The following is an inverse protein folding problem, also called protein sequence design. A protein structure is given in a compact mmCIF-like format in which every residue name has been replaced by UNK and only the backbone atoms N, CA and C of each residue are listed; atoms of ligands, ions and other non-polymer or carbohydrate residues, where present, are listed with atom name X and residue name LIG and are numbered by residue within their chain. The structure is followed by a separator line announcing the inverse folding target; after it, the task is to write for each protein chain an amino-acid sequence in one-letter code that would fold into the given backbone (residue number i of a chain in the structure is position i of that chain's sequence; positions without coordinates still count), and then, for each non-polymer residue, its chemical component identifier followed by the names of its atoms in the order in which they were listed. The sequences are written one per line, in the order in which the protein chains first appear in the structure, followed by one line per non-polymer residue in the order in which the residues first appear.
data_IF_969757822021
#
_entry.id   IF_969757822021
#
_cell.length_a   1.000
_cell.length_b   1.000
_cell.length_c   1.000
_cell.angle_alpha   90.00
_cell.angle_beta   90.00
_cell.angle_gamma   90.00
#
_symmetry.space_group_name_H-M   'P 1'
#
loop_
_entity.id
_entity.type
_entity.pdbx_description
1 polymer ?
#
# COMPACT_ATOMS: atom_id res chain seq x y z
N UNK A 1 9.94 -9.02 -9.40
CA UNK A 1 10.53 -8.50 -8.63
C UNK A 1 10.08 -7.01 -9.33
N UNK A 2 8.82 -6.33 -8.24
CA UNK A 2 9.03 -4.69 -8.44
C UNK A 2 9.73 -4.08 -8.27
N UNK A 3 9.98 -3.12 -9.03
CA UNK A 3 11.62 -2.19 -9.07
C UNK A 3 10.38 -0.81 -7.61
N UNK A 4 11.17 -0.71 -6.46
CA UNK A 4 10.35 0.33 -5.44
C UNK A 4 11.71 1.27 -5.94
N UNK A 5 12.30 1.45 -6.99
CA UNK A 5 13.40 2.58 -7.01
C UNK A 5 12.54 3.85 -6.52
N UNK A 6 10.96 4.37 -7.98
CA UNK A 6 10.21 5.27 -7.83
C UNK A 6 9.93 5.68 -6.91
N UNK A 7 9.53 4.47 -6.08
CA UNK A 7 8.48 4.82 -4.65
C UNK A 7 9.87 5.42 -3.53
N UNK A 8 10.90 4.53 -3.44
CA UNK A 8 12.14 5.30 -2.43
C UNK A 8 12.58 6.55 -2.79
N UNK A 9 12.49 6.66 -3.94
CA UNK A 9 13.28 8.20 -4.91
C UNK A 9 11.80 9.00 -3.56
N UNK A 10 10.66 9.02 -4.40
CA UNK A 10 9.15 9.80 -3.93
C UNK A 10 9.70 9.96 -2.14
N UNK A 11 9.79 8.46 -1.36
CA UNK A 11 10.05 8.49 0.00
C UNK A 11 11.17 9.43 0.02
N UNK A 12 11.95 9.16 -0.19
CA UNK A 12 13.36 10.57 0.15
C UNK A 12 13.19 11.79 0.21
N UNK A 13 12.41 11.78 -1.20
CA UNK A 13 11.98 13.86 -1.66
C UNK A 13 10.85 14.35 -0.74
N UNK A 14 10.13 13.35 -0.10
CA UNK A 14 9.18 13.84 0.86
C UNK A 14 10.56 13.71 2.20
N UNK A 15 10.95 13.13 2.85
CA UNK A 15 11.99 12.90 4.16
C UNK A 15 12.45 14.41 3.70
N UNK A 16 12.78 14.82 2.71
CA UNK A 16 13.66 15.86 2.72
C UNK A 16 12.75 17.30 2.87
N UNK A 17 11.62 17.49 3.03
CA UNK A 17 10.11 18.11 3.24
C UNK A 17 10.25 18.75 2.17
N UNK A 18 10.70 18.22 0.98
CA UNK A 18 10.24 19.24 -0.99
C UNK A 18 8.76 18.25 -1.09
N UNK A 19 8.82 19.08 -2.18
CA UNK A 19 7.54 18.53 -3.21
C UNK A 19 6.05 18.53 -2.81
N UNK A 20 6.03 17.50 -1.92
CA UNK A 20 4.49 16.81 -1.40
C UNK A 20 3.96 17.60 0.07
N UNK A 21 2.82 17.56 0.06
CA UNK A 21 1.95 17.89 1.28
C UNK A 21 2.63 17.82 2.72
N UNK A 22 2.31 18.34 3.46
CA UNK A 22 3.00 18.18 5.06
C UNK A 22 2.56 16.78 5.47
N UNK A 23 1.33 16.52 5.17
CA UNK A 23 0.72 14.89 5.95
C UNK A 23 1.58 14.14 5.26
N UNK A 24 1.91 13.82 3.57
CA UNK A 24 2.90 12.86 2.66
C UNK A 24 4.42 12.74 3.69
N UNK A 25 4.93 14.20 3.74
CA UNK A 25 6.16 14.41 4.88
C UNK A 25 6.16 13.79 6.06
N UNK A 26 4.95 14.19 6.62
CA UNK A 26 4.82 13.77 8.35
C UNK A 26 4.91 12.04 8.01
N UNK A 27 4.13 11.37 7.23
CA UNK A 27 4.37 9.96 7.02
C UNK A 27 5.23 9.08 6.13
N UNK A 28 5.94 9.79 5.77
CA UNK A 28 7.51 9.45 5.20
C UNK A 28 8.20 9.98 6.73
N UNK A 29 7.96 10.59 7.57
CA UNK A 29 9.15 10.37 8.81
C UNK A 29 9.30 9.34 9.55
N UNK A 30 11.11 9.05 9.57
CA UNK A 30 11.42 7.91 10.25
C UNK A 30 11.46 6.59 9.94
N UNK A 31 10.81 6.38 8.15
CA UNK A 31 11.19 5.29 7.54
C UNK A 31 12.28 4.77 7.34
N UNK A 32 13.07 3.86 7.96
CA UNK A 32 14.13 3.18 7.57
C UNK A 32 14.10 2.46 5.80
N UNK A 33 15.05 3.21 5.23
CA UNK A 33 14.66 2.28 3.30
C UNK A 33 15.47 1.14 3.65
N UNK A 34 16.32 0.97 4.42
CA UNK A 34 17.04 -0.49 4.32
C UNK A 34 15.99 -1.70 5.09
N UNK A 35 15.68 -0.91 6.19
CA UNK A 35 14.73 -2.18 7.00
C UNK A 35 13.55 -2.22 5.83
N UNK A 36 12.90 -1.32 4.86
CA UNK A 36 11.97 -1.77 4.21
C UNK A 36 12.35 -2.72 3.06
N UNK A 37 13.53 -2.26 2.20
CA UNK A 37 14.18 -3.23 1.37
C UNK A 37 14.21 -4.49 1.79
N UNK A 38 14.59 -4.65 2.99
CA UNK A 38 14.64 -6.51 3.24
C UNK A 38 13.56 -6.71 3.56
N UNK A 39 12.08 -5.85 4.54
CA UNK A 39 10.74 -6.68 4.44
C UNK A 39 9.82 -6.52 3.14
N UNK A 40 10.08 -5.54 2.35
CA UNK A 40 9.54 -6.01 1.36
C UNK A 40 10.23 -7.20 0.56
N UNK A 41 11.64 -7.32 0.64
CA UNK A 41 12.09 -8.86 -0.14
C UNK A 41 11.47 -10.05 0.38
N UNK A 42 11.08 -10.11 1.75
CA UNK A 42 11.04 -10.80 2.87
C UNK A 42 9.22 -11.21 2.12
N UNK A 43 8.56 -10.36 2.03
CA UNK A 43 7.23 -10.27 1.91
C UNK A 43 7.38 -10.84 0.55
N UNK A 44 7.73 -10.74 -1.02
CA UNK A 44 7.60 -10.32 -2.10
C UNK A 44 7.73 -12.51 -2.02
N UNK A 45 8.71 -13.17 -1.02
CA UNK A 45 9.39 -14.54 -0.65
C UNK A 45 8.00 -15.22 -0.24
N UNK A 46 7.49 -14.86 0.32
CA UNK A 46 6.64 -15.33 1.20
C UNK A 46 5.32 -15.06 -0.18
N UNK A 47 4.81 -14.32 -0.49
CA UNK A 47 3.46 -13.87 -1.58
C UNK A 47 2.26 -13.34 -0.75
N UNK A 48 1.55 -14.00 -0.44
CA UNK A 48 0.05 -13.42 -0.15
C UNK A 48 0.13 -13.38 1.92
N UNK A 49 0.44 -14.65 2.02
CA UNK A 49 0.81 -14.80 3.59
C UNK A 49 2.21 -14.37 4.12
N UNK A 50 2.09 -13.42 4.92
CA UNK A 50 3.95 -12.93 4.89
C UNK A 50 3.70 -13.06 6.47
N UNK A 51 5.11 -13.42 7.23
CA UNK A 51 5.17 -13.42 8.18
C UNK A 51 6.97 -12.58 8.75
N UNK A 52 6.52 -11.15 8.83
CA UNK A 52 7.75 -10.48 8.71
C UNK A 52 8.10 -10.45 10.74
N UNK A 53 9.00 -11.58 11.35
CA UNK A 53 8.90 -11.79 12.55
C UNK A 53 10.00 -10.43 13.33
N UNK A 54 10.63 -9.69 12.38
CA UNK A 54 11.39 -8.47 12.80
C UNK A 54 10.81 -7.64 12.93
N UNK A 55 11.03 -6.65 14.07
CA UNK A 55 10.24 -6.24 14.65
C UNK A 55 10.62 -4.52 13.77
N UNK A 56 11.81 -4.29 13.15
CA UNK A 56 11.74 -3.20 12.33
C UNK A 56 11.94 -3.25 11.34
N UNK A 57 11.76 -4.25 10.23
CA UNK A 57 11.14 -4.72 9.15
C UNK A 57 9.63 -4.51 8.96
N UNK A 58 8.93 -5.28 9.78
CA UNK A 58 7.70 -4.87 10.17
C UNK A 58 6.74 -3.85 10.82
N UNK A 59 7.73 -2.88 11.70
CA UNK A 59 7.41 -1.41 11.15
C UNK A 59 7.92 -0.37 10.08
N UNK A 60 8.91 -1.08 9.68
CA UNK A 60 9.42 -0.23 8.31
C UNK A 60 8.33 -0.50 7.04
N UNK A 61 7.73 -1.68 6.79
CA UNK A 61 6.76 -2.13 6.14
C UNK A 61 4.87 -1.51 6.76
N UNK A 62 5.28 -1.66 7.66
CA UNK A 62 3.39 -0.75 8.23
C UNK A 62 3.37 0.78 7.98
N UNK A 63 4.80 1.64 7.77
CA UNK A 63 5.06 3.03 8.24
C UNK A 63 5.25 3.39 6.74
N UNK A 64 5.86 2.72 5.74
CA UNK A 64 6.17 2.74 4.05
C UNK A 64 4.18 2.60 3.72
N UNK A 65 3.13 1.72 4.34
CA UNK A 65 2.27 1.27 3.84
C UNK A 65 1.28 2.23 4.06
N UNK A 66 1.37 3.49 5.21
CA UNK A 66 0.88 4.43 5.32
C UNK A 66 1.43 5.41 4.57
N UNK A 67 3.01 6.12 4.13
CA UNK A 67 3.23 6.97 3.11
C UNK A 67 2.57 6.19 2.38
N UNK A 68 2.52 5.20 1.49
CA UNK A 68 2.11 5.09 0.34
C UNK A 68 0.65 5.45 0.39
N UNK A 69 -0.58 5.43 1.05
CA UNK A 69 -1.70 5.60 1.35
C UNK A 69 -1.80 6.90 1.27
N UNK A 70 -1.00 7.89 1.42
CA UNK A 70 -1.23 8.92 1.15
C UNK A 70 -0.29 9.23 -0.55
N UNK A 71 0.97 8.97 -0.80
CA UNK A 71 1.34 9.07 -1.65
C UNK A 71 0.78 8.91 -2.85
N UNK A 72 -0.44 7.84 -2.70
CA UNK A 72 -1.23 7.45 -3.88
C UNK A 72 -2.06 8.98 -4.38
N UNK A 73 -2.77 9.65 -3.54
CA UNK A 73 -3.42 10.62 -3.71
C UNK A 73 -2.46 11.69 -4.44
N UNK A 74 -0.69 11.79 -4.36
CA UNK A 74 -0.34 12.62 -5.05
C UNK A 74 -0.17 12.05 -6.71
N UNK A 75 -0.69 10.80 -7.20
CA UNK A 75 -0.64 10.89 -8.56
C UNK A 75 -1.13 11.95 -9.60
N UNK A 76 -0.81 11.96 -10.77
CA UNK A 76 -1.13 12.98 -11.46
C UNK A 76 -2.22 12.63 -12.02
N UNK A 77 -2.84 11.43 -12.58
CA UNK A 77 -4.38 11.35 -12.54
C UNK A 77 -4.72 10.29 -11.41
N UNK A 78 -6.00 10.03 -11.36
CA UNK A 78 -6.72 8.89 -9.94
C UNK A 78 -6.56 7.54 -11.32
N UNK A 79 -5.97 6.29 -10.34
CA UNK A 79 -6.69 5.30 -10.62
C UNK A 79 -7.92 4.62 -11.09
N UNK A 80 -8.08 3.77 -12.14
CA UNK A 80 -9.07 3.05 -12.61
C UNK A 80 -10.30 2.28 -11.54
N UNK A 81 -11.27 2.43 -11.50
CA UNK A 81 -12.19 1.98 -10.56
C UNK A 81 -12.14 0.58 -9.73
N UNK A 82 -11.64 -0.19 -10.47
CA UNK A 82 -11.04 -1.97 -10.27
C UNK A 82 -10.32 -1.67 -9.41
N UNK A 83 -9.02 -0.64 -9.54
CA UNK A 83 -7.46 -0.71 -9.27
C UNK A 83 -7.47 0.15 -7.83
N UNK A 84 -8.54 1.38 -8.04
CA UNK A 84 -8.81 1.47 -6.78
C UNK A 84 -10.12 0.72 -5.56
N UNK A 85 -10.26 0.15 -6.13
CA UNK A 85 -11.13 -1.40 -5.35
C UNK A 85 -9.83 -2.38 -4.70
N UNK A 86 -9.29 -2.56 -5.68
CA UNK A 86 -7.84 -3.37 -5.11
C UNK A 86 -7.40 -2.88 -3.71
N UNK A 87 -6.64 -1.70 -4.15
CA UNK A 87 -6.07 -0.36 -3.25
C UNK A 87 -7.08 -0.61 -1.71
N UNK A 88 -8.52 -0.21 -1.91
CA UNK A 88 -9.16 0.00 -0.71
C UNK A 88 -8.97 -1.41 -0.07
N UNK A 89 -9.30 -2.66 -0.61
CA UNK A 89 -8.81 -3.99 -0.06
C UNK A 89 -7.92 -4.40 0.98
N UNK A 90 -6.83 -4.21 -0.01
CA UNK A 90 -5.58 -4.45 0.32
C UNK A 90 -4.66 -3.59 1.81
N UNK A 91 -5.79 -2.16 1.65
CA UNK A 91 -5.75 -0.96 2.61
C UNK A 91 -6.25 -1.61 4.02
N UNK A 92 -7.41 -1.78 4.25
CA UNK A 92 -8.60 -2.65 4.68
C UNK A 92 -7.86 -3.86 5.66
N UNK A 93 -7.63 -4.96 4.64
CA UNK A 93 -6.56 -5.89 5.17
C UNK A 93 -5.28 -5.62 5.90
N UNK A 94 -4.98 -4.70 5.85
CA UNK A 94 -3.40 -4.25 5.61
C UNK A 94 -3.34 -3.48 7.15
N UNK A 95 -5.23 -3.15 7.61
CA UNK A 95 -5.09 -2.46 8.71
C UNK A 95 -6.20 -3.10 9.80
N UNK A 96 -6.44 -4.78 9.24
CA UNK A 96 -7.19 -5.51 10.25
C UNK A 96 -8.51 -5.08 10.37
N UNK A 97 -9.15 -4.28 9.25
CA UNK A 97 -10.58 -3.75 9.21
C UNK A 97 -11.50 -4.57 8.21
N UNK A 98 -12.34 -5.31 8.66
CA UNK A 98 -13.12 -6.17 7.96
C UNK A 98 -13.96 -5.36 6.98
N UNK A 99 -14.13 -5.34 5.88
CA UNK A 99 -15.51 -4.73 5.13
C UNK A 99 -16.47 -5.22 5.31
N UNK A 100 -17.59 -4.29 5.99
CA UNK A 100 -19.14 -4.98 5.78
C UNK A 100 -19.96 -5.27 4.79
N UNK A 101 -20.65 -5.84 4.58
CA UNK A 101 -21.38 -6.34 3.40
C UNK A 101 -22.82 -5.16 3.64
N UNK A 102 -22.74 -4.77 1.92
CA UNK A 102 -23.22 -3.72 2.25
C UNK A 102 -24.95 -4.54 1.96
N UNK A 103 -26.20 -3.51 2.04
CA UNK A 103 -27.27 -3.89 2.23
C UNK A 103 -27.56 -4.55 0.49
N UNK A 104 -29.15 -4.60 0.33
CA UNK A 104 -30.02 -5.02 -0.86
C UNK A 104 -29.69 -4.74 -2.10
N UNK A 105 -29.66 -3.07 -1.81
CA UNK A 105 -29.28 -2.21 -3.11
C UNK A 105 -27.98 -1.13 -3.00
N UNK A 106 -26.75 -1.82 -2.24
CA UNK A 106 -25.15 -1.03 -2.37
C UNK A 106 -24.82 -1.74 -3.04
N UNK A 107 -25.01 -1.59 -4.29
CA UNK A 107 -23.84 -2.43 -5.31
C UNK A 107 -22.54 -2.51 -4.97
N UNK A 108 -21.75 -1.13 -4.79
CA UNK A 108 -21.07 -0.24 -4.34
C UNK A 108 -20.12 -1.16 -3.13
N UNK A 109 -20.90 -1.14 -2.10
CA UNK A 109 -19.94 -2.04 -1.27
C UNK A 109 -20.46 -3.48 -1.34
N UNK A 110 -21.41 -3.95 -1.89
CA UNK A 110 -21.04 -5.48 -1.64
C UNK A 110 -19.95 -5.92 -3.11
N UNK A 111 -20.05 -5.06 -3.93
CA UNK A 111 -18.57 -5.29 -5.11
C UNK A 111 -17.33 -4.67 -4.26
N UNK A 112 -17.11 -4.40 -2.75
CA UNK A 112 -15.71 -4.01 -2.25
C UNK A 112 -15.82 -5.32 -1.16
N UNK A 113 -17.17 -5.55 -0.78
CA UNK A 113 -16.75 -6.80 0.01
C UNK A 113 -16.51 -8.05 -0.67
N UNK A 114 -17.19 -7.98 -1.76
CA UNK A 114 -16.45 -9.53 -2.48
C UNK A 114 -15.07 -9.67 -2.72
N UNK A 115 -14.61 -8.49 -3.00
CA UNK A 115 -13.31 -8.49 -3.31
C UNK A 115 -12.52 -8.63 -2.15
N UNK A 116 -13.23 -7.99 -0.97
CA UNK A 116 -12.24 -8.30 0.50
C UNK A 116 -12.13 -9.76 0.65
N UNK A 117 -13.38 -10.37 0.33
CA UNK A 117 -13.58 -11.88 0.02
C UNK A 117 -12.73 -12.32 -0.26
N UNK A 118 -12.62 -12.50 -1.70
CA UNK A 118 -11.72 -13.08 -2.12
C UNK A 118 -10.54 -12.81 -1.74
N UNK A 119 -10.18 -11.74 -1.72
CA UNK A 119 -8.43 -11.73 -0.95
C UNK A 119 -8.05 -11.85 0.37
N UNK A 120 -9.03 -12.40 0.96
CA UNK A 120 -9.12 -13.24 2.53
C UNK A 120 -8.99 -14.87 1.46
N UNK A 121 -9.98 -15.15 0.97
CA UNK A 121 -10.14 -16.52 0.49
C UNK A 121 -8.34 -17.13 0.04
N UNK A 122 -8.23 -16.17 -0.80
CA UNK A 122 -6.65 -16.00 -1.54
C UNK A 122 -5.14 -16.29 -0.85
N UNK A 123 -5.51 -15.96 0.82
CA UNK A 123 -4.54 -15.85 1.40
C UNK A 123 -4.10 -14.69 2.09
N UNK A 124 -4.27 -13.50 1.68
CA UNK A 124 -4.08 -11.89 1.83
C UNK A 124 -4.02 -12.24 3.29
N UNK A 125 -2.77 -11.62 4.08
CA UNK A 125 -3.01 -11.30 5.77
C UNK A 125 -2.86 -10.02 5.90
N UNK A 126 -2.62 -9.14 6.87
CA UNK A 126 -2.07 -7.67 7.26
C UNK A 126 -0.95 -7.12 6.51
N UNK A 127 0.25 -8.32 6.65
CA UNK A 127 1.49 -7.39 5.91
C UNK A 127 1.83 -8.48 4.58
N UNK A 128 1.28 -8.89 4.25
CA UNK A 128 0.86 -9.42 2.70
C UNK A 128 -0.07 -8.42 2.14
N UNK A 129 -0.88 -7.66 2.37
CA UNK A 129 -1.42 -6.46 1.97
C UNK A 129 -0.98 -5.45 2.11
N UNK A 130 0.16 -5.33 2.82
CA UNK A 130 0.79 -3.77 3.16
C UNK A 130 1.82 -3.97 1.79
N UNK A 131 2.59 -5.19 1.54
CA UNK A 131 3.24 -5.17 0.57
C UNK A 131 2.69 -4.80 -0.69
N UNK A 132 1.42 -5.68 -1.14
CA UNK A 132 0.55 -5.76 -1.75
C UNK A 132 0.17 -4.25 -2.41
N UNK A 133 -0.19 -3.92 -1.31
CA UNK A 133 -0.64 -2.17 -1.31
C UNK A 133 0.33 -1.81 -2.14
N UNK A 134 1.62 -1.38 -1.53
CA UNK A 134 2.93 -0.75 -2.00
C UNK A 134 3.56 -1.09 -3.28
N UNK A 135 3.24 -2.57 -3.44
CA UNK A 135 3.51 -2.70 -5.39
C UNK A 135 2.53 -2.40 -5.98
N UNK A 136 1.26 -2.39 -5.51
CA UNK A 136 0.37 -1.29 -6.69
C UNK A 136 0.66 -0.11 -6.67
N UNK A 137 0.84 0.77 -5.66
CA UNK A 137 1.42 2.00 -5.62
C UNK A 137 2.66 1.96 -6.20
N UNK A 138 3.51 1.68 -6.24
CA UNK A 138 5.02 1.28 -7.34
C UNK A 138 4.60 1.46 -8.70
N UNK A 139 3.75 -0.13 -8.81
CA UNK A 139 3.26 0.14 -10.11
C UNK A 139 2.06 1.68 -11.03
N UNK A 140 1.53 2.04 -10.00
CA UNK A 140 0.86 3.04 -10.41
C UNK A 140 1.68 4.30 -10.71
N UNK A 141 2.85 4.48 -10.20
CA UNK A 141 3.73 5.47 -9.70
C UNK A 141 4.47 5.51 -11.29
N UNK A 142 4.66 4.25 -12.04
CA UNK A 142 5.40 4.26 -12.88
C UNK A 142 4.13 4.53 -14.13
N UNK A 143 3.28 3.79 -14.78
CA UNK A 143 2.38 3.98 -15.19
C UNK A 143 1.44 5.59 -15.44
N UNK A 144 1.16 6.28 -14.08
CA UNK A 144 0.84 7.63 -14.16
C UNK A 144 1.70 8.56 -13.81
N UNK A 145 2.48 8.29 -13.14
CA UNK A 145 3.48 9.29 -12.55
C UNK A 145 3.12 10.05 -11.12
N UNK A 146 3.64 10.93 -10.64
CA UNK A 146 3.93 12.08 -9.42
C UNK A 146 3.16 13.13 -9.98
N UNK A 147 2.60 13.96 -9.06
CA UNK A 147 2.38 15.04 -9.72
C UNK A 147 3.39 16.45 -9.31
N UNK A 148 3.98 17.27 -9.84
CA UNK A 148 5.29 17.91 -10.01
C UNK A 148 5.29 19.10 -9.42
#
# INVERSE_FOLDING_TARGET
MVDLSAFITALEVAQSGAKYSPEVQKAAAGINVDELKKAYASAEAQGKKVSIEDAAQSAALKAAFEFAAKLVMELKSAPGDTVKANLYVHYKIGNDVVVEKGGMFDLKKKFLHSAYTKAIDEGYNAQGSQAAYIEQVVELIAELGLRD
#
